data_IF_252724991265
#
_entry.id   IF_252724991265
#
_cell.length_a   1.000
_cell.length_b   1.000
_cell.length_c   1.000
_cell.angle_alpha   90.00
_cell.angle_beta   90.00
_cell.angle_gamma   90.00
#
_symmetry.space_group_name_H-M   'P 1'
#
loop_
_entity.id
_entity.type
_entity.pdbx_description
1 polymer ?
#
# COMPACT_ATOMS: atom_id res chain seq x y z
N UNK A 1 -20.01 -3.19 16.53
CA UNK A 1 -19.45 -5.22 16.18
C UNK A 1 -18.48 -4.89 15.57
N UNK A 2 -17.67 -6.41 15.92
CA UNK A 2 -16.35 -6.36 15.77
C UNK A 2 -16.25 -7.71 14.37
N UNK A 3 -15.05 -7.14 13.52
CA UNK A 3 -15.02 -7.80 12.19
C UNK A 3 -15.57 -9.39 12.33
N UNK A 4 -16.34 -10.06 11.89
CA UNK A 4 -16.37 -11.90 11.84
C UNK A 4 -16.31 -12.54 10.61
N UNK A 5 -15.97 -14.05 10.79
CA UNK A 5 -15.86 -14.43 9.38
C UNK A 5 -17.18 -14.52 8.40
N UNK A 6 -18.41 -14.34 9.45
CA UNK A 6 -19.54 -13.78 8.19
C UNK A 6 -19.68 -12.44 7.72
N UNK A 7 -19.24 -11.84 8.61
CA UNK A 7 -18.98 -10.15 8.30
C UNK A 7 -17.79 -9.46 8.37
N UNK A 8 -17.15 -9.89 7.34
CA UNK A 8 -15.25 -9.32 7.54
C UNK A 8 -15.04 -8.24 7.16
N UNK A 9 -14.05 -7.27 6.95
CA UNK A 9 -13.60 -6.73 6.72
C UNK A 9 -13.72 -6.36 5.11
N UNK A 10 -13.67 -5.57 4.44
CA UNK A 10 -13.64 -5.73 2.77
C UNK A 10 -12.27 -4.95 2.48
N UNK A 11 -11.12 -5.92 1.96
CA UNK A 11 -10.08 -5.16 1.67
C UNK A 11 -9.60 -5.08 0.42
N UNK A 12 -9.96 -3.77 -0.38
CA UNK A 12 -9.61 -3.56 -1.63
C UNK A 12 -8.35 -3.79 -2.21
N UNK A 13 -7.99 -4.42 -2.40
CA UNK A 13 -6.43 -4.51 -3.52
C UNK A 13 -6.43 -4.46 -4.86
N UNK A 14 -4.88 -4.39 -5.53
CA UNK A 14 -5.44 -4.20 -7.00
C UNK A 14 -5.05 -5.71 -7.48
N UNK A 15 -6.02 -5.38 -8.13
CA UNK A 15 -5.75 -6.92 -9.33
C UNK A 15 -4.67 -6.95 -10.02
N UNK A 16 -3.62 -8.55 -10.04
CA UNK A 16 -2.83 -9.09 -10.76
C UNK A 16 -3.18 -10.40 -10.96
N UNK A 17 -2.73 -11.25 -12.28
CA UNK A 17 -3.12 -12.87 -12.53
C UNK A 17 -1.86 -13.17 -11.35
N UNK A 18 -0.58 -13.04 -10.78
CA UNK A 18 -0.30 -13.63 -9.89
C UNK A 18 0.14 -13.39 -8.37
N UNK A 19 -1.03 -12.31 -7.88
CA UNK A 19 -1.43 -12.19 -6.43
C UNK A 19 -1.10 -10.91 -6.34
N UNK A 20 -1.14 -10.69 -5.00
CA UNK A 20 -0.59 -9.22 -4.03
C UNK A 20 0.13 -8.64 -4.42
N UNK A 21 0.57 -7.49 -5.08
CA UNK A 21 1.66 -6.84 -5.62
C UNK A 21 1.97 -5.59 -5.08
N UNK A 22 1.28 -4.43 -5.13
CA UNK A 22 1.02 -2.89 -4.45
C UNK A 22 1.99 -3.22 -3.10
N UNK A 23 2.89 -2.12 -2.74
CA UNK A 23 3.77 -2.00 -1.93
C UNK A 23 2.49 -1.16 -0.32
N UNK A 24 1.89 -0.51 -1.38
CA UNK A 24 0.77 0.20 -0.58
C UNK A 24 -0.14 -0.68 0.05
N UNK A 25 -0.84 -1.42 -0.32
CA UNK A 25 -1.98 -2.25 -0.09
C UNK A 25 -1.40 -3.43 0.82
N UNK A 26 -0.26 -3.86 0.39
CA UNK A 26 0.69 -5.03 1.14
C UNK A 26 0.94 -4.56 2.80
N UNK A 27 1.28 -3.01 3.25
CA UNK A 27 0.87 -2.83 4.18
C UNK A 27 -0.44 -3.24 5.00
N UNK A 28 -1.30 -2.65 4.08
CA UNK A 28 -2.54 -3.04 4.81
C UNK A 28 -2.62 -4.02 4.94
N UNK A 29 -2.66 -5.35 4.69
CA UNK A 29 -2.59 -6.93 4.20
C UNK A 29 -2.12 -7.07 5.41
N UNK A 30 -0.74 -6.83 5.80
CA UNK A 30 0.08 -7.04 6.94
C UNK A 30 -0.33 -6.94 7.87
N UNK A 31 -0.96 -5.21 8.07
CA UNK A 31 -1.88 -4.93 9.84
C UNK A 31 -2.99 -5.79 9.40
N UNK A 32 -3.89 -6.41 8.76
CA UNK A 32 -5.00 -7.02 8.78
C UNK A 32 -4.42 -8.40 9.31
N UNK A 33 -3.40 -8.77 8.72
CA UNK A 33 -2.94 -10.47 9.17
C UNK A 33 -2.43 -10.44 10.50
N UNK A 34 -1.53 -8.95 11.43
CA UNK A 34 -0.72 -8.70 12.30
C UNK A 34 -1.50 -9.14 13.42
N UNK A 35 -3.19 -8.40 13.52
CA UNK A 35 -4.00 -7.73 14.08
C UNK A 35 -4.82 -9.33 14.00
N UNK A 36 -4.99 -10.49 13.06
CA UNK A 36 -5.60 -11.45 13.02
C UNK A 36 -7.25 -11.41 12.82
N UNK A 37 -7.21 -10.21 11.80
CA UNK A 37 -8.87 -9.27 11.74
C UNK A 37 -9.55 -10.55 10.47
N UNK A 38 -10.69 -10.57 10.24
CA UNK A 38 -11.11 -11.25 9.15
C UNK A 38 -11.54 -10.68 8.06
N UNK A 39 -11.24 -11.00 6.66
CA UNK A 39 -11.19 -10.09 6.08
C UNK A 39 -11.49 -10.45 4.60
N UNK A 40 -11.95 -10.13 3.78
CA UNK A 40 -12.12 -10.80 2.09
C UNK A 40 -11.15 -9.45 1.54
N UNK A 41 -10.51 -10.41 0.26
CA UNK A 41 -10.18 -9.02 -1.02
C UNK A 41 -11.02 -8.80 -1.71
N UNK A 42 -11.33 -7.67 -2.29
CA UNK A 42 -12.08 -7.49 -3.36
C UNK A 42 -10.58 -6.76 -4.24
N UNK A 43 -10.47 -7.88 -5.54
CA UNK A 43 -9.58 -7.25 -6.63
C UNK A 43 -10.06 -6.37 -7.60
N UNK A 44 -8.96 -5.45 -7.31
CA UNK A 44 -9.89 -4.26 -8.57
C UNK A 44 -8.80 -4.11 -9.51
N UNK A 45 -9.13 -4.06 -11.19
CA UNK A 45 -8.31 -2.97 -12.17
C UNK A 45 -7.86 -2.18 -11.70
N UNK A 46 -6.05 -1.80 -11.90
CA UNK A 46 -5.70 -0.37 -11.29
C UNK A 46 -6.88 0.72 -12.30
N UNK A 47 -7.19 0.53 -13.49
CA UNK A 47 -7.77 1.64 -14.10
C UNK A 47 -9.28 1.85 -13.63
N UNK A 48 -10.00 0.92 -12.90
CA UNK A 48 -10.91 0.92 -12.13
C UNK A 48 -11.20 1.75 -10.65
N UNK A 49 -10.23 1.78 -10.08
CA UNK A 49 -10.26 2.24 -8.97
C UNK A 49 -10.57 3.76 -7.97
N UNK A 50 -10.45 4.59 -9.20
CA UNK A 50 -11.24 5.58 -9.16
C UNK A 50 -12.79 5.68 -9.37
N UNK A 51 -12.78 5.00 -10.45
CA UNK A 51 -14.45 5.07 -10.69
C UNK A 51 -14.96 3.92 -9.35
N UNK A 52 -14.22 2.99 -8.41
CA UNK A 52 -14.92 2.25 -7.62
C UNK A 52 -14.82 3.35 -6.34
N UNK A 53 -13.96 4.06 -6.28
CA UNK A 53 -14.01 5.56 -5.54
C UNK A 53 -15.00 5.80 -5.45
N UNK A 54 -15.60 6.89 -6.17
CA UNK A 54 -16.41 7.72 -6.85
C UNK A 54 -17.73 6.84 -6.52
N UNK A 55 -17.87 5.67 -6.73
CA UNK A 55 -19.48 5.02 -6.60
C UNK A 55 -19.52 4.53 -5.10
N UNK A 56 -18.18 4.43 -4.25
CA UNK A 56 -17.96 4.02 -2.54
C UNK A 56 -18.78 5.52 -2.01
N UNK A 57 -18.78 6.71 -2.91
CA UNK A 57 -18.53 8.05 -2.11
C UNK A 57 -17.44 8.21 -1.20
N UNK A 58 -16.28 7.65 -1.61
CA UNK A 58 -15.22 7.97 -0.96
C UNK A 58 -13.93 9.16 -1.97
N UNK A 59 -13.67 10.21 -1.10
CA UNK A 59 -12.31 10.99 -1.91
C UNK A 59 -11.18 10.38 -1.56
N UNK A 60 -10.44 10.73 -2.88
CA UNK A 60 -8.79 10.23 -3.20
C UNK A 60 -7.93 10.62 -1.92
N UNK A 61 -7.40 9.99 -1.50
CA UNK A 61 -6.34 10.56 0.05
C UNK A 61 -5.55 11.66 -0.53
N UNK A 62 -5.96 12.87 0.33
CA UNK A 62 -5.26 13.94 0.15
C UNK A 62 -3.61 13.77 0.15
N UNK A 63 -2.97 13.59 0.65
CA UNK A 63 -1.42 12.84 0.86
C UNK A 63 -1.38 12.05 -0.33
N UNK A 64 -2.28 11.45 -1.16
CA UNK A 64 -1.91 9.97 -2.20
C UNK A 64 -0.83 11.37 -3.59
N UNK A 65 -0.10 10.70 -3.69
CA UNK A 65 0.97 10.69 -4.60
C UNK A 65 -0.06 10.58 -6.11
N UNK A 66 -0.43 11.12 -6.95
CA UNK A 66 -1.13 11.07 -8.40
C UNK A 66 -1.31 9.89 -8.56
N UNK A 67 -0.49 9.08 -8.41
CA UNK A 67 -0.10 7.71 -9.10
C UNK A 67 -0.27 6.45 -8.59
N UNK A 68 -0.47 6.79 -7.13
CA UNK A 68 -0.54 5.39 -5.91
C UNK A 68 -1.46 5.87 -4.91
N UNK A 69 -2.65 6.74 -5.24
CA UNK A 69 -3.53 7.09 -4.20
C UNK A 69 -4.61 6.41 -3.35
N UNK A 70 -4.67 4.76 -3.75
CA UNK A 70 -5.45 4.49 -2.90
C UNK A 70 -5.14 2.69 -2.71
N UNK A 71 -5.67 2.91 -1.47
CA UNK A 71 -5.79 1.68 -0.48
C UNK A 71 -7.15 1.70 0.03
N UNK A 72 -7.89 0.97 0.59
CA UNK A 72 -8.70 0.92 1.35
C UNK A 72 -9.64 -0.34 1.60
N UNK A 73 -9.52 -0.20 2.99
CA UNK A 73 -10.32 -1.08 3.64
C UNK A 73 -11.68 -0.11 3.96
N UNK A 74 -12.89 -1.42 3.21
CA UNK A 74 -14.19 -0.93 3.74
C UNK A 74 -14.31 -1.30 5.43
N UNK A 75 -14.44 -1.13 6.71
CA UNK A 75 -15.20 -2.14 8.19
C UNK A 75 -16.22 -1.54 8.28
N UNK A 76 -17.42 -3.19 7.81
CA UNK A 76 -18.21 -3.29 7.97
C UNK A 76 -19.07 -2.52 9.27
N UNK A 77 -20.62 -2.20 9.25
CA UNK A 77 -21.23 -0.98 9.60
C UNK A 77 -21.45 -1.93 11.10
N UNK A 78 -21.24 -1.70 12.42
CA UNK A 78 -21.62 -2.53 13.44
C UNK A 78 -23.07 -2.28 13.80
N UNK A 79 -23.99 -1.92 12.41
CA UNK A 79 -25.47 -1.95 12.29
C UNK A 79 -25.79 -2.23 11.12
N UNK A 80 -26.87 -3.26 11.28
CA UNK A 80 -27.67 -4.29 9.93
C UNK A 80 -27.77 -3.37 9.58
N UNK A 81 -27.45 -3.16 7.79
CA UNK A 81 -27.71 -2.30 6.65
C UNK A 81 -27.04 -1.21 6.96
N UNK A 82 -26.37 -0.77 7.79
CA UNK A 82 -24.68 0.50 7.81
C UNK A 82 -24.20 0.75 7.08
N UNK A 83 -23.81 1.58 6.75
CA UNK A 83 -22.82 2.12 5.77
C UNK A 83 -21.47 1.37 6.26
N UNK A 84 -20.35 0.71 5.52
CA UNK A 84 -19.20 0.15 5.88
C UNK A 84 -18.23 2.00 6.25
N UNK A 85 -17.50 1.63 6.86
CA UNK A 85 -16.19 2.87 7.14
C UNK A 85 -15.59 2.51 6.31
N UNK A 86 -15.05 3.25 5.30
CA UNK A 86 -14.08 3.15 4.41
C UNK A 86 -12.92 4.27 4.68
N UNK A 87 -11.29 3.78 5.07
CA UNK A 87 -10.59 4.18 5.15
C UNK A 87 -9.82 4.73 4.04
N UNK A 88 -8.95 5.74 3.37
CA UNK A 88 -7.59 5.50 3.08
C UNK A 88 -6.52 5.56 3.64
N UNK A 89 -5.61 5.75 2.51
CA UNK A 89 -4.24 5.45 3.42
C UNK A 89 -3.70 4.73 4.13
N UNK A 90 -3.13 3.81 3.87
CA UNK A 90 -2.15 2.67 4.62
C UNK A 90 -1.54 2.71 6.35
N UNK A 91 -0.88 3.81 6.35
CA UNK A 91 -0.99 4.53 7.81
C UNK A 91 -2.69 4.77 8.51
N UNK A 92 -3.06 6.05 7.51
CA UNK A 92 -4.51 5.68 8.62
C UNK A 92 -5.19 4.61 9.19
N UNK A 93 -5.39 3.33 8.05
CA UNK A 93 -5.70 2.56 8.22
C UNK A 93 -4.86 1.68 9.60
N UNK A 94 -4.16 1.74 9.57
CA UNK A 94 -3.47 1.02 10.83
C UNK A 94 -4.07 1.74 12.09
N UNK A 95 -4.11 3.35 12.18
CA UNK A 95 -4.19 3.86 13.21
C UNK A 95 -5.62 3.75 13.49
N UNK A 96 -6.78 3.77 12.74
CA UNK A 96 -8.34 3.31 12.67
C UNK A 96 -8.57 1.96 13.51
N UNK A 97 -7.41 0.57 12.60
CA UNK A 97 -7.71 -0.38 13.37
C UNK A 97 -6.88 -0.77 14.82
N UNK A 98 -6.22 -0.17 15.04
CA UNK A 98 -5.65 -0.28 16.51
C UNK A 98 -6.53 0.54 17.31
N UNK A 99 -7.25 1.53 16.79
CA UNK A 99 -8.29 1.98 17.85
C UNK A 99 -9.60 1.39 17.85
N UNK A 100 -10.28 0.96 16.64
CA UNK A 100 -11.14 0.07 16.95
C UNK A 100 -11.16 -1.45 17.38
N UNK A 101 -9.74 -1.82 17.04
CA UNK A 101 -9.11 -3.30 17.65
C UNK A 101 -8.26 -2.98 18.82
N UNK A 102 -8.43 -2.78 19.49
CA UNK A 102 -7.47 -2.59 20.85
C UNK A 102 -7.48 -3.88 21.71
N UNK A 103 -5.71 -3.62 22.04
CA UNK A 103 -5.56 -5.05 23.39
C UNK A 103 -6.68 -5.05 24.23
N UNK A 104 -7.13 -6.29 25.00
CA UNK A 104 -6.03 -7.13 24.99
C UNK A 104 -6.26 -8.30 23.61
N UNK A 105 -7.42 -8.28 23.02
CA UNK A 105 -7.55 -9.25 22.42
C UNK A 105 -7.35 -9.00 21.08
N UNK A 106 -6.45 -8.01 20.44
CA UNK A 106 -6.04 -7.58 19.07
C UNK A 106 -4.30 -6.73 19.56
N UNK A 107 -3.04 -7.30 18.72
CA UNK A 107 -2.40 -6.55 19.06
C UNK A 107 -2.11 -5.06 18.57
N UNK A 108 -1.12 -4.38 18.99
CA UNK A 108 -1.03 -3.43 18.61
C UNK A 108 0.04 -2.81 17.79
N UNK A 109 -0.64 -2.07 16.17
CA UNK A 109 0.88 -1.77 15.02
C UNK A 109 1.37 -0.44 15.45
N UNK A 110 0.46 0.46 15.89
CA UNK A 110 1.17 2.31 16.32
C UNK A 110 1.07 2.24 17.72
N UNK A 111 1.78 1.80 18.43
CA UNK A 111 1.76 2.30 20.06
C UNK A 111 1.52 3.34 19.99
N UNK A 112 0.28 3.64 21.03
CA UNK A 112 -0.63 4.69 21.70
C UNK A 112 0.32 5.93 21.73
N UNK A 113 0.57 7.15 21.03
CA UNK A 113 1.29 8.01 21.65
C UNK A 113 2.99 7.66 20.61
N UNK A 114 3.29 7.05 20.19
CA UNK A 114 3.97 7.14 18.70
C UNK A 114 3.46 7.21 17.38
N UNK A 115 2.56 7.68 17.24
CA UNK A 115 1.89 7.95 15.97
C UNK A 115 2.87 8.94 14.94
N UNK A 116 2.99 10.20 15.52
CA UNK A 116 4.05 10.85 14.60
C UNK A 116 5.47 10.34 14.65
N UNK A 117 5.62 9.90 15.59
CA UNK A 117 7.38 8.92 15.27
C UNK A 117 7.17 7.61 14.11
N UNK A 118 6.29 6.93 14.20
CA UNK A 118 5.69 5.87 12.96
C UNK A 118 5.57 6.88 11.66
N UNK A 119 4.93 7.77 11.79
CA UNK A 119 4.46 8.36 10.63
C UNK A 119 6.11 9.22 10.21
N UNK A 120 6.71 9.82 10.65
CA UNK A 120 8.06 9.96 10.29
C UNK A 120 9.33 8.88 9.90
N UNK A 121 9.23 8.09 10.61
CA UNK A 121 9.89 7.10 10.18
C UNK A 121 9.42 5.94 8.70
N UNK A 122 8.09 5.75 8.59
CA UNK A 122 7.35 5.24 7.33
C UNK A 122 7.62 6.34 6.19
N UNK A 123 7.61 7.70 6.57
CA UNK A 123 7.81 8.40 5.43
C UNK A 123 9.17 8.55 5.28
N UNK A 124 10.67 8.34 5.86
CA UNK A 124 11.88 8.49 5.67
C UNK A 124 11.56 6.98 5.13
N UNK A 125 11.28 6.02 5.23
CA UNK A 125 11.60 4.68 4.80
C UNK A 125 10.69 4.40 3.53
N UNK A 126 9.52 5.08 3.47
CA UNK A 126 9.00 4.91 1.74
C UNK A 126 10.11 6.15 0.88
N UNK A 127 10.68 7.05 1.09
CA UNK A 127 11.71 8.12 0.52
C UNK A 127 12.77 7.19 -0.33
N UNK A 128 13.20 6.59 1.23
CA UNK A 128 14.12 5.59 0.82
C UNK A 128 13.49 4.54 -0.63
N UNK A 129 12.83 4.09 -0.22
CA UNK A 129 12.00 2.70 -0.64
C UNK A 129 11.75 3.23 -2.46
N UNK A 130 11.31 4.30 -2.64
CA UNK A 130 10.72 5.16 -3.80
C UNK A 130 11.80 4.52 -4.74
N UNK A 131 13.08 4.19 -4.40
CA UNK A 131 14.36 4.75 -5.07
C UNK A 131 14.27 3.48 -6.09
N UNK A 132 13.74 2.28 -5.72
CA UNK A 132 13.46 1.54 -6.26
C UNK A 132 12.13 1.06 -7.42
N UNK A 133 11.76 2.22 -6.90
CA UNK A 133 10.47 2.10 -8.24
C UNK A 133 10.81 2.06 -9.79
N UNK A 134 11.84 3.15 -10.26
CA UNK A 134 12.55 2.33 -11.95
C UNK A 134 13.18 1.24 -11.94
N UNK A 135 13.28 0.32 -11.36
CA UNK A 135 14.26 -1.26 -11.15
C UNK A 135 12.86 -2.36 -10.93
N UNK A 136 11.23 -1.97 -10.46
CA UNK A 136 10.43 -2.83 -10.00
C UNK A 136 9.21 -2.74 -10.88
N UNK A 137 8.84 -1.02 -11.34
CA UNK A 137 7.41 -0.77 -11.37
C UNK A 137 7.63 -1.34 -12.91
N UNK A 138 8.75 -1.55 -13.91
CA UNK A 138 8.76 -1.75 -15.73
C UNK A 138 8.19 -3.59 -15.19
N UNK A 139 8.28 -4.06 -14.62
CA UNK A 139 7.93 -5.72 -14.52
C UNK A 139 6.44 -5.91 -14.26
N UNK A 140 5.52 -4.79 -14.40
CA UNK A 140 4.54 -4.73 -14.35
C UNK A 140 3.80 -4.66 -15.17
N UNK A 141 4.43 -3.95 -16.48
CA UNK A 141 4.01 -3.76 -17.68
C UNK A 141 4.66 -4.53 -18.97
N UNK A 142 6.15 -5.12 -18.36
CA UNK A 142 6.37 -6.37 -19.62
C UNK A 142 6.39 -7.50 -19.31
N UNK A 143 5.83 -8.18 -17.91
CA UNK A 143 5.04 -9.19 -17.89
C UNK A 143 3.93 -9.69 -18.17
N UNK A 144 4.07 -10.73 -19.46
CA UNK A 144 2.50 -11.16 -20.46
C UNK A 144 1.26 -11.34 -19.50
N UNK A 145 0.35 -10.83 -19.26
CA UNK A 145 -0.77 -11.27 -18.60
C UNK A 145 -0.90 -10.73 -17.25
N UNK A 146 0.27 -9.95 -16.76
CA UNK A 146 -0.08 -9.66 -15.22
C UNK A 146 -0.64 -8.71 -14.59
N UNK A 147 -0.74 -7.91 -14.96
CA UNK A 147 -2.33 -6.79 -15.47
C UNK A 147 -3.29 -7.76 -16.44
N UNK A 148 -4.73 -7.41 -16.03
CA UNK A 148 -5.89 -7.19 -17.20
C UNK A 148 -5.25 -6.35 -18.10
N UNK A 149 -6.06 -6.60 -19.00
CA UNK A 149 -5.79 -5.84 -20.18
C UNK A 149 -5.80 -4.25 -20.37
N UNK A 150 -6.92 -3.65 -19.67
CA UNK A 150 -6.78 -2.39 -18.90
C UNK A 150 -6.45 -1.74 -18.26
N UNK A 151 -6.21 -2.65 -17.41
CA UNK A 151 -5.48 -2.21 -16.31
C UNK A 151 -3.69 -1.90 -16.71
N UNK A 152 -3.19 -2.86 -17.46
CA UNK A 152 -1.84 -3.18 -17.99
C UNK A 152 -1.88 -1.66 -19.12
N UNK A 153 -2.66 -1.07 -19.78
CA UNK A 153 -3.20 0.13 -20.39
C UNK A 153 -2.66 1.61 -20.35
N UNK A 154 -3.84 1.82 -18.88
CA UNK A 154 -3.40 2.56 -17.97
C UNK A 154 -1.78 2.46 -16.78
N UNK A 155 -1.66 1.15 -16.72
CA UNK A 155 -0.35 1.36 -16.01
C UNK A 155 0.91 1.40 -16.96
N UNK A 156 0.64 1.12 -18.28
CA UNK A 156 1.73 1.84 -19.22
C UNK A 156 2.02 3.32 -19.79
N UNK A 157 0.64 3.54 -19.66
CA UNK A 157 0.69 5.19 -19.33
C UNK A 157 0.61 6.14 -18.72
N UNK A 158 0.51 5.85 -17.57
CA UNK A 158 0.28 6.58 -16.17
C UNK A 158 2.01 6.24 -15.97
N UNK A 159 2.62 5.63 -16.29
CA UNK A 159 4.46 5.27 -15.88
C UNK A 159 5.16 5.38 -17.02
N UNK A 160 4.77 5.92 -17.81
CA UNK A 160 5.13 6.37 -19.11
C UNK A 160 5.13 7.82 -18.54
N UNK A 161 4.12 8.44 -18.24
CA UNK A 161 4.18 9.79 -17.97
C UNK A 161 4.91 10.26 -16.76
N UNK A 162 5.18 9.12 -15.69
CA UNK A 162 6.15 9.19 -14.53
C UNK A 162 7.39 9.23 -14.55
N UNK A 163 8.25 8.38 -15.69
CA UNK A 163 9.23 8.30 -15.95
C UNK A 163 9.82 9.14 -17.27
N UNK A 164 9.17 9.55 -18.16
CA UNK A 164 9.55 10.20 -19.14
C UNK A 164 9.28 10.03 -20.17
N UNK A 165 9.65 8.16 -20.16
CA UNK A 165 10.12 7.32 -21.37
C UNK A 165 9.53 6.16 -21.37
N UNK A 166 9.42 5.35 -22.19
CA UNK A 166 9.10 4.00 -22.32
C UNK A 166 9.67 3.05 -21.20
N UNK A 167 8.48 2.65 -20.63
CA UNK A 167 9.31 1.63 -19.52
C UNK A 167 10.32 0.31 -19.98
N UNK A 168 10.03 -0.13 -21.03
CA UNK A 168 11.27 -0.58 -22.23
C UNK A 168 12.54 0.21 -21.96
N UNK A 169 12.38 1.45 -22.11
CA UNK A 169 13.36 2.14 -21.90
C UNK A 169 14.37 2.26 -20.82
N UNK A 170 13.20 2.50 -19.67
CA UNK A 170 13.77 2.56 -18.04
C UNK A 170 14.18 0.82 -17.64
N UNK A 171 14.47 -0.47 -18.31
CA UNK A 171 14.53 -1.42 -18.12
C UNK A 171 15.92 -1.82 -18.24
N UNK A 172 16.31 -0.57 -19.84
CA UNK A 172 17.84 -0.50 -20.48
C UNK A 172 18.97 0.31 -19.28
N UNK A 173 18.50 0.62 -18.39
CA UNK A 173 18.99 1.30 -17.35
C UNK A 173 18.86 0.44 -16.22
N UNK A 174 18.56 -0.57 -15.76
CA UNK A 174 17.91 -1.50 -14.84
C UNK A 174 19.00 -1.92 -13.50
N UNK A 175 20.47 -2.03 -14.75
CA UNK A 175 21.79 -2.28 -13.90
C UNK A 175 22.36 -1.57 -12.99
N UNK A 176 21.96 0.31 -13.62
CA UNK A 176 22.01 1.60 -13.10
C UNK A 176 21.59 1.97 -11.51
N UNK A 177 20.31 1.31 -12.25
CA UNK A 177 18.96 2.01 -11.27
C UNK A 177 18.63 1.07 -10.07
N UNK A 178 18.73 -0.33 -10.15
CA UNK A 178 19.40 -1.21 -9.10
C UNK A 178 20.91 -0.90 -7.81
N UNK A 179 21.75 0.05 -8.86
CA UNK A 179 22.98 0.47 -7.90
C UNK A 179 22.72 1.49 -6.94
N UNK A 180 22.17 2.59 -7.79
CA UNK A 180 21.16 3.81 -6.99
C UNK A 180 20.45 3.46 -6.00
N UNK A 181 19.43 2.39 -6.52
CA UNK A 181 18.56 2.07 -5.26
C UNK A 181 19.34 1.00 -4.02
N UNK A 182 19.82 0.56 -4.37
CA UNK A 182 20.95 -0.38 -3.70
C UNK A 182 21.73 0.44 -2.47
N UNK A 183 22.18 1.71 -2.81
CA UNK A 183 23.38 2.39 -2.10
C UNK A 183 22.29 3.10 -1.54
N UNK A 184 21.17 3.65 -1.75
CA UNK A 184 20.40 4.36 -0.57
C UNK A 184 19.90 3.46 0.78
N UNK A 185 19.56 1.91 -0.03
CA UNK A 185 19.17 1.09 1.23
C UNK A 185 20.15 0.69 1.61
N UNK A 186 21.47 0.72 1.40
CA UNK A 186 22.55 0.38 2.53
C UNK A 186 22.84 1.27 3.63
N UNK A 187 23.04 2.93 2.99
CA UNK A 187 23.08 3.87 3.43
C UNK A 187 21.58 4.40 5.21
N UNK A 188 20.67 3.50 4.72
CA UNK A 188 19.28 3.47 5.34
C UNK A 188 19.81 2.77 6.67
N UNK A 189 19.98 0.79 6.47
CA UNK A 189 20.62 -0.03 6.79
C UNK A 189 21.60 0.64 7.91
N UNK A 190 22.84 1.45 7.61
CA UNK A 190 23.48 2.09 8.26
C UNK A 190 22.90 2.68 9.51
N UNK A 191 22.23 3.62 9.12
CA UNK A 191 21.70 4.68 9.85
C UNK A 191 21.18 3.72 11.37
N UNK A 192 20.03 2.74 10.79
CA UNK A 192 19.47 1.98 11.61
C UNK A 192 20.08 0.70 12.50
N UNK A 193 21.08 0.89 11.70
CA UNK A 193 22.28 -0.39 12.96
C UNK A 193 22.80 0.32 13.87
N UNK A 194 23.14 1.93 13.39
CA UNK A 194 24.25 3.11 14.28
C UNK A 194 22.94 3.75 15.85
N UNK A 195 22.16 3.44 15.23
CA UNK A 195 21.31 4.58 16.31
C UNK A 195 20.48 3.07 17.19
N UNK A 196 20.26 2.09 16.85
CA UNK A 196 20.28 0.75 17.84
C UNK A 196 21.81 0.42 18.93
N UNK A 197 22.83 0.88 18.17
CA UNK A 197 24.14 0.75 19.29
C UNK A 197 24.10 1.85 19.93
N UNK A 198 23.35 2.60 20.19
CA UNK A 198 23.23 3.78 21.15
C UNK A 198 22.56 3.68 22.50
N UNK A 199 21.49 2.47 21.91
CA UNK A 199 20.23 2.22 22.85
C UNK A 199 20.64 1.20 23.73
N UNK A 200 21.55 0.71 23.33
CA UNK A 200 22.03 -0.30 24.34
C UNK A 200 22.96 -0.49 25.07
#
# INVERSE_FOLDING_TARGET
MTATKTNPIIFYDIYSRDGPWSPNTYKTRLTLNYKRLPYRVEYISIADIETKLKELGVSPSPHGHPIYQYTLPADPSPNPGGQPTYIMDSFEIAVYLDSKYPGPDYPTVIPHGMRNMHKLASDYIMSVGITFAPVILPFAAIRPGFLDEKGHEYYTRTRKAMFGKDLSEVMESSKENWMKAKAKWEALGTVLISEMKVLL
#
